data_IF_377375922414
#
_entry.id   IF_377375922414
#
_cell.length_a   1.000
_cell.length_b   1.000
_cell.length_c   1.000
_cell.angle_alpha   90.00
_cell.angle_beta   90.00
_cell.angle_gamma   90.00
#
_symmetry.space_group_name_H-M   'P 1'
#
loop_
_entity.id
_entity.type
_entity.pdbx_description
1 polymer ?
#
# COMPACT_ATOMS: atom_id res chain seq x y z
N UNK A 1 0.54 -25.35 8.44
CA UNK A 1 -0.89 -24.26 9.05
C UNK A 1 -1.97 -24.22 7.40
N UNK A 2 -3.04 -24.17 7.77
CA UNK A 2 -4.15 -24.52 6.81
C UNK A 2 -3.54 -23.10 5.97
N UNK A 3 -3.75 -23.64 4.64
CA UNK A 3 -3.28 -22.35 3.27
C UNK A 3 -3.82 -21.37 3.55
N UNK A 4 -3.90 -20.22 3.83
CA UNK A 4 -4.49 -18.98 4.15
C UNK A 4 -5.19 -18.67 2.63
N UNK A 5 -6.79 -18.65 2.25
CA UNK A 5 -6.63 -18.31 1.13
C UNK A 5 -7.24 -16.36 1.04
N UNK A 6 -6.32 -15.78 0.56
CA UNK A 6 -6.49 -14.63 0.91
C UNK A 6 -7.32 -14.02 -0.10
N UNK A 7 -7.79 -14.46 -1.18
CA UNK A 7 -8.35 -13.92 -2.42
C UNK A 7 -9.99 -14.00 -1.68
N UNK A 8 -10.46 -14.70 -0.85
CA UNK A 8 -12.06 -14.56 0.07
C UNK A 8 -11.85 -14.40 1.28
N UNK A 9 -10.57 -13.86 1.87
CA UNK A 9 -10.44 -14.20 3.15
C UNK A 9 -11.88 -13.14 3.93
N UNK A 10 -11.70 -11.96 3.43
CA UNK A 10 -12.97 -11.20 3.73
C UNK A 10 -14.38 -11.96 3.77
N UNK A 11 -15.16 -12.54 3.19
CA UNK A 11 -16.08 -13.06 2.83
C UNK A 11 -15.97 -14.17 3.50
N UNK A 12 -14.70 -14.76 4.15
CA UNK A 12 -14.68 -15.82 5.13
C UNK A 12 -14.78 -15.07 6.45
N UNK A 13 -14.45 -14.34 6.80
CA UNK A 13 -14.68 -13.54 7.97
C UNK A 13 -15.99 -13.12 8.21
N UNK A 14 -16.98 -12.63 7.19
CA UNK A 14 -18.29 -12.08 6.93
C UNK A 14 -19.08 -13.34 7.90
N UNK A 15 -19.14 -14.48 6.91
CA UNK A 15 -19.37 -15.64 6.70
C UNK A 15 -19.44 -16.32 8.15
N UNK A 16 -18.45 -16.74 9.20
CA UNK A 16 -17.97 -16.83 10.52
C UNK A 16 -18.07 -15.92 11.59
N UNK A 17 -18.25 -14.52 11.30
CA UNK A 17 -18.92 -13.67 11.89
C UNK A 17 -20.39 -14.23 12.24
N UNK A 18 -21.12 -14.15 11.24
CA UNK A 18 -22.73 -14.22 11.24
C UNK A 18 -22.91 -15.84 11.81
N UNK A 19 -22.17 -16.93 11.02
CA UNK A 19 -23.05 -18.33 12.05
C UNK A 19 -22.48 -18.26 13.47
N UNK A 20 -21.25 -17.81 14.17
CA UNK A 20 -21.19 -17.15 15.24
C UNK A 20 -22.34 -16.35 16.20
N UNK A 21 -23.12 -15.99 15.35
CA UNK A 21 -24.28 -14.82 16.35
C UNK A 21 -25.60 -15.08 15.45
N UNK A 22 -25.73 -15.63 15.17
CA UNK A 22 -27.37 -15.81 14.18
C UNK A 22 -27.92 -16.80 15.51
N UNK A 23 -27.83 -17.34 16.61
CA UNK A 23 -28.33 -18.37 17.27
C UNK A 23 -28.13 -17.98 18.90
N UNK A 24 -27.37 -16.30 18.75
CA UNK A 24 -27.46 -15.81 20.45
C UNK A 24 -28.52 -14.75 21.10
N UNK A 25 -29.35 -14.25 20.35
CA UNK A 25 -30.03 -12.86 21.14
C UNK A 25 -31.17 -12.74 19.99
N UNK A 26 -32.32 -12.88 21.29
CA UNK A 26 -33.95 -12.42 20.55
C UNK A 26 -33.67 -10.64 20.63
N UNK A 27 -32.64 -9.66 20.20
CA UNK A 27 -32.33 -8.61 20.10
C UNK A 27 -32.58 -7.59 18.70
N UNK A 28 -33.43 -7.06 18.27
CA UNK A 28 -32.92 -6.78 17.00
C UNK A 28 -32.46 -5.18 16.77
N UNK A 29 -31.76 -4.84 17.54
CA UNK A 29 -30.64 -3.49 17.55
C UNK A 29 -29.40 -4.25 17.56
N UNK A 30 -29.44 -5.45 18.01
CA UNK A 30 -28.19 -6.63 18.34
C UNK A 30 -27.68 -7.18 17.20
N UNK A 31 -29.22 -7.51 16.59
CA UNK A 31 -28.91 -7.97 14.79
C UNK A 31 -29.02 -7.25 13.67
N UNK A 32 -29.16 -6.16 13.69
CA UNK A 32 -28.62 -4.52 12.95
C UNK A 32 -27.87 -4.39 12.72
N UNK A 33 -26.76 -4.39 14.09
CA UNK A 33 -25.12 -4.13 14.82
C UNK A 33 -24.38 -5.16 13.97
N UNK A 34 -25.09 -6.17 13.83
CA UNK A 34 -24.37 -7.88 13.39
C UNK A 34 -24.22 -7.46 11.29
N UNK A 35 -25.43 -7.51 11.17
CA UNK A 35 -25.83 -6.81 9.74
C UNK A 35 -24.68 -5.74 9.20
N UNK A 36 -24.17 -4.48 9.82
CA UNK A 36 -23.73 -3.78 9.72
C UNK A 36 -22.07 -3.91 9.85
N UNK A 37 -21.78 -5.14 10.37
CA UNK A 37 -20.90 -5.09 10.59
C UNK A 37 -20.33 -6.34 9.17
N UNK A 38 -21.21 -7.31 8.98
CA UNK A 38 -21.11 -8.06 7.95
C UNK A 38 -21.13 -6.97 6.02
N UNK A 39 -21.87 -6.22 6.44
CA UNK A 39 -22.02 -5.53 5.45
C UNK A 39 -20.47 -5.15 5.48
N UNK A 40 -19.72 -3.91 6.06
CA UNK A 40 -18.82 -3.51 5.79
C UNK A 40 -17.44 -4.37 5.04
N UNK A 41 -17.72 -5.73 5.85
CA UNK A 41 -16.32 -7.04 5.78
C UNK A 41 -17.06 -7.28 4.07
N UNK A 42 -18.35 -7.06 3.79
CA UNK A 42 -18.40 -7.41 2.20
C UNK A 42 -18.09 -6.35 1.68
N UNK A 43 -18.15 -5.14 1.61
CA UNK A 43 -17.41 -4.30 1.08
C UNK A 43 -16.19 -4.02 1.04
N UNK A 44 -15.22 -4.12 2.21
CA UNK A 44 -13.90 -4.72 2.21
C UNK A 44 -13.53 -5.95 1.02
N UNK A 45 -14.55 -6.92 1.34
CA UNK A 45 -14.18 -8.19 -0.50
C UNK A 45 -14.45 -7.33 -1.67
N UNK A 46 -15.49 -6.89 -1.77
CA UNK A 46 -15.61 -6.55 -3.23
C UNK A 46 -14.47 -5.32 -3.70
N UNK A 47 -13.75 -4.26 -2.80
CA UNK A 47 -12.38 -3.58 -3.16
C UNK A 47 -11.41 -5.07 -3.28
N UNK A 48 -11.65 -5.71 -2.45
CA UNK A 48 -10.15 -6.44 -2.76
C UNK A 48 -10.53 -8.06 -4.11
N UNK A 49 -11.85 -7.84 -4.50
CA UNK A 49 -11.71 -8.98 -5.67
C UNK A 49 -11.39 -7.88 -6.57
N UNK A 50 -11.62 -6.31 -7.07
CA UNK A 50 -11.18 -5.24 -8.12
C UNK A 50 -9.80 -5.19 -8.06
N UNK A 51 -9.17 -5.81 -6.98
CA UNK A 51 -7.55 -5.73 -7.19
C UNK A 51 -6.65 -6.91 -7.19
N UNK A 52 -7.98 -8.15 -7.13
CA UNK A 52 -7.35 -9.33 -7.54
C UNK A 52 -7.71 -9.54 -8.93
N UNK A 53 -8.64 -8.93 -9.51
CA UNK A 53 -9.00 -9.28 -10.84
C UNK A 53 -7.68 -8.49 -11.63
N UNK A 54 -7.67 -7.40 -11.03
CA UNK A 54 -6.60 -6.04 -11.92
C UNK A 54 -5.44 -6.94 -11.65
N UNK A 55 -5.25 -7.72 -11.04
CA UNK A 55 -3.23 -7.92 -10.91
C UNK A 55 -3.68 -9.58 -11.54
N UNK A 56 -4.50 -10.13 -11.46
CA UNK A 56 -4.85 -11.11 -12.75
C UNK A 56 -5.09 -11.00 -14.33
N UNK A 57 -5.40 -9.71 -14.77
CA UNK A 57 -5.14 -8.93 -15.95
C UNK A 57 -3.91 -8.46 -16.11
N UNK A 58 -3.14 -7.99 -15.20
CA UNK A 58 -1.77 -6.92 -15.26
C UNK A 58 -0.75 -8.17 -15.00
N UNK A 59 -0.79 -8.52 -14.46
CA UNK A 59 0.55 -9.14 -13.17
C UNK A 59 1.40 -8.37 -12.67
N UNK A 60 2.67 -9.00 -12.59
CA UNK A 60 3.77 -8.12 -11.75
C UNK A 60 3.66 -6.84 -12.28
N UNK A 61 4.58 -5.62 -11.78
CA UNK A 61 4.03 -3.98 -12.14
C UNK A 61 3.06 -3.60 -12.07
N UNK A 62 1.65 -4.25 -11.43
CA UNK A 62 0.65 -3.45 -11.31
C UNK A 62 0.71 -2.99 -10.32
N UNK A 63 -0.36 -1.84 -10.36
CA UNK A 63 0.03 -0.12 -9.31
C UNK A 63 -1.26 -0.34 -8.30
N UNK A 64 -1.29 0.24 -7.56
CA UNK A 64 -2.66 0.61 -6.76
C UNK A 64 -2.49 1.94 -6.23
N UNK A 65 -3.40 2.65 -5.84
CA UNK A 65 -3.74 3.98 -5.05
C UNK A 65 -4.95 3.56 -3.77
N UNK A 66 -4.27 4.67 -3.23
CA UNK A 66 -4.98 4.44 -1.89
C UNK A 66 -6.46 5.36 -2.53
N UNK A 67 -7.37 5.19 -1.52
CA UNK A 67 -8.59 6.03 -1.49
C UNK A 67 -8.35 7.85 -1.67
N UNK A 68 -7.35 8.59 -1.53
CA UNK A 68 -6.86 9.86 -1.28
C UNK A 68 -6.46 10.07 -2.67
N UNK A 69 -5.76 8.81 -3.48
CA UNK A 69 -5.05 9.16 -4.69
C UNK A 69 -3.93 9.63 -4.25
N UNK A 70 -3.33 10.02 -3.44
CA UNK A 70 -2.14 10.38 -2.81
C UNK A 70 -0.81 9.43 -2.27
N UNK A 71 -1.56 8.37 -2.58
CA UNK A 71 -0.07 7.13 -2.27
C UNK A 71 -0.43 6.37 -3.34
N UNK A 72 0.59 5.11 -3.23
CA UNK A 72 0.57 4.39 -4.65
C UNK A 72 1.76 3.04 -4.17
N UNK A 73 1.16 1.68 -4.48
CA UNK A 73 2.12 0.79 -4.40
C UNK A 73 2.40 -0.20 -5.68
N UNK A 74 3.44 -0.45 -6.03
CA UNK A 74 3.74 -1.25 -6.93
C UNK A 74 3.97 -2.97 -6.70
N UNK A 75 3.56 -3.71 -7.36
CA UNK A 75 3.64 -5.08 -6.98
C UNK A 75 5.04 -5.78 -7.90
N UNK A 76 6.56 -6.00 -7.42
CA UNK A 76 6.99 -6.39 -7.70
C UNK A 76 7.85 -8.08 -7.28
N UNK A 77 8.86 -8.49 -8.41
CA UNK A 77 9.58 -9.59 -7.29
C UNK A 77 10.15 -8.92 -6.48
N UNK A 78 10.82 -9.61 -5.23
CA UNK A 78 11.63 -8.85 -4.34
C UNK A 78 12.68 -9.00 -4.75
N UNK A 79 13.58 -7.76 -4.36
CA UNK A 79 15.24 -7.34 -5.01
C UNK A 79 16.30 -7.94 -3.64
N UNK A 80 15.44 -7.48 -2.81
CA UNK A 80 16.46 -9.15 -1.48
C UNK A 80 16.50 -9.82 -1.06
N UNK A 81 15.21 -10.96 -1.47
CA UNK A 81 14.78 -12.10 -1.30
C UNK A 81 14.37 -12.84 -2.33
N UNK A 82 15.53 -13.63 -3.32
CA UNK A 82 14.91 -14.35 -4.27
C UNK A 82 13.87 -15.43 -4.04
N UNK A 83 13.05 -15.35 -4.98
CA UNK A 83 11.87 -16.24 -4.95
C UNK A 83 10.36 -15.17 -3.98
N UNK A 84 11.03 -14.67 -3.30
CA UNK A 84 9.62 -13.81 -3.11
C UNK A 84 9.22 -12.50 -3.46
N UNK A 85 8.02 -12.16 -3.26
CA UNK A 85 7.30 -10.81 -4.33
C UNK A 85 7.36 -9.51 -2.99
N UNK A 86 6.90 -8.55 -3.22
CA UNK A 86 6.53 -7.19 -2.27
C UNK A 86 5.90 -6.01 -3.39
N UNK A 87 4.88 -5.54 -2.61
CA UNK A 87 4.47 -4.29 -2.95
C UNK A 87 5.77 -3.26 -2.44
N UNK A 88 6.27 -2.15 -3.38
CA UNK A 88 6.95 -0.95 -2.87
C UNK A 88 5.83 0.34 -3.05
N UNK A 89 5.86 0.95 -2.17
CA UNK A 89 4.77 2.19 -1.66
C UNK A 89 5.69 3.55 -1.89
N UNK A 90 5.13 4.23 -2.86
CA UNK A 90 5.39 5.65 -3.40
C UNK A 90 4.45 6.63 -3.21
N UNK A 91 4.77 7.86 -3.20
CA UNK A 91 3.97 9.09 -3.45
C UNK A 91 4.88 10.17 -4.35
N UNK A 92 4.43 11.23 -4.83
CA UNK A 92 4.47 12.79 -5.48
C UNK A 92 6.61 12.60 -5.01
N UNK A 93 6.39 12.84 -3.73
CA UNK A 93 7.68 12.50 -3.15
C UNK A 93 8.68 11.62 -3.17
N UNK A 94 8.53 10.38 -4.31
CA UNK A 94 9.24 9.31 -4.41
C UNK A 94 8.88 8.36 -3.54
N UNK A 95 9.96 7.06 -2.92
CA UNK A 95 9.43 5.57 -2.46
C UNK A 95 9.35 5.98 -0.66
N UNK A 96 8.46 5.22 -0.17
CA UNK A 96 7.99 5.43 1.20
C UNK A 96 8.25 4.15 2.25
N UNK A 97 7.97 2.78 1.21
CA UNK A 97 8.48 2.21 2.15
C UNK A 97 8.15 0.15 1.52
N UNK A 98 8.36 -0.91 1.64
CA UNK A 98 8.09 -1.90 1.10
C UNK A 98 7.94 -2.84 1.81
N UNK A 99 7.56 -4.00 1.47
CA UNK A 99 6.65 -5.24 2.41
C UNK A 99 6.80 -6.06 1.56
N UNK A 100 7.75 -7.55 2.13
CA UNK A 100 8.24 -8.70 1.35
C UNK A 100 7.00 -9.83 1.59
N UNK A 101 7.00 -10.53 1.00
CA UNK A 101 5.41 -11.59 1.14
C UNK A 101 6.23 -13.05 0.26
N UNK A 102 5.40 -13.95 1.14
CA UNK A 102 5.81 -15.19 0.09
C UNK A 102 5.21 -15.56 -1.17
N UNK A 103 3.91 -15.13 -0.90
CA UNK A 103 2.74 -15.28 -2.43
C UNK A 103 2.38 -13.98 -2.89
N UNK A 104 2.05 -14.38 -4.28
CA UNK A 104 1.53 -12.83 -5.18
C UNK A 104 0.11 -12.49 -4.67
N UNK A 105 -0.31 -13.81 -4.02
CA UNK A 105 -2.04 -13.47 -3.80
C UNK A 105 -1.56 -12.86 -2.09
N UNK A 106 -0.89 -12.89 -1.00
CA UNK A 106 -0.28 -12.58 -0.35
C UNK A 106 0.22 -11.05 -0.55
N UNK A 107 0.69 -10.04 -1.49
CA UNK A 107 1.56 -9.15 -1.62
C UNK A 107 0.01 -7.66 -2.08
N UNK A 108 -1.05 -8.46 -2.90
CA UNK A 108 -2.31 -7.94 -3.16
C UNK A 108 -2.81 -7.81 -2.07
N UNK A 109 -2.71 -8.76 -1.35
CA UNK A 109 -4.17 -8.44 -0.05
C UNK A 109 -3.08 -7.77 1.31
N UNK A 110 -1.84 -7.71 1.46
CA UNK A 110 -1.06 -7.10 2.05
C UNK A 110 -1.15 -5.33 1.80
N UNK A 111 -0.85 -5.50 0.26
CA UNK A 111 -1.19 -4.19 -0.20
C UNK A 111 -2.72 -3.12 0.13
N UNK A 112 -3.85 -4.16 -0.08
CA UNK A 112 -4.98 -3.91 0.29
C UNK A 112 -5.08 -3.08 2.09
N UNK A 113 -4.82 -4.13 2.82
CA UNK A 113 -4.53 -3.76 4.30
C UNK A 113 -3.29 -2.08 4.38
N UNK A 114 -2.50 -2.40 3.60
CA UNK A 114 -1.95 -1.01 3.92
C UNK A 114 -2.33 0.18 3.47
N UNK A 115 -3.41 -0.16 2.85
CA UNK A 115 -4.56 0.96 2.20
C UNK A 115 -4.91 1.26 1.24
N UNK A 116 -4.30 0.36 -0.16
CA UNK A 116 -4.32 0.50 -1.29
C UNK A 116 -5.73 -0.05 -1.62
N UNK A 117 -6.25 1.29 -2.10
CA UNK A 117 -7.97 0.20 -2.45
C UNK A 117 -8.27 -0.19 -3.59
N UNK A 118 -7.50 0.92 -4.83
CA UNK A 118 -7.67 0.75 -6.45
C UNK A 118 -7.19 0.53 -7.73
N UNK A 119 -7.09 0.50 -8.39
CA UNK A 119 -6.51 0.00 -9.18
C UNK A 119 -5.76 1.54 -9.77
N UNK A 120 -4.27 1.72 -10.31
CA UNK A 120 -3.68 2.91 -10.95
C UNK A 120 -3.52 2.25 -12.38
N UNK A 121 -3.33 3.52 -12.98
CA UNK A 121 -2.83 3.19 -14.30
C UNK A 121 -1.17 2.93 -14.16
N UNK A 122 -0.99 1.90 -15.27
CA UNK A 122 0.79 1.21 -15.10
C UNK A 122 1.67 2.22 -15.37
N UNK A 123 1.34 3.73 -16.12
CA UNK A 123 2.96 4.53 -15.94
C UNK A 123 2.70 5.55 -14.90
N UNK A 124 2.35 5.41 -14.20
CA UNK A 124 2.14 6.04 -12.93
C UNK A 124 3.03 6.25 -12.27
N UNK A 125 4.18 5.57 -12.07
CA UNK A 125 5.29 5.66 -11.20
C UNK A 125 6.14 6.20 -12.14
N UNK A 126 6.07 6.00 -13.77
CA UNK A 126 7.11 6.36 -14.81
C UNK A 126 6.44 8.07 -14.73
N UNK A 127 5.54 8.21 -14.90
CA UNK A 127 5.08 9.82 -15.10
C UNK A 127 5.20 10.65 -13.49
N UNK A 128 5.68 9.74 -12.18
CA UNK A 128 6.05 10.68 -10.95
C UNK A 128 7.01 10.75 -10.69
N UNK A 129 7.79 9.65 -11.46
CA UNK A 129 9.27 9.68 -11.22
C UNK A 129 9.98 10.42 -11.93
N UNK A 130 9.21 11.16 -13.06
CA UNK A 130 9.23 11.98 -13.91
C UNK A 130 9.36 13.71 -13.39
N UNK A 131 9.46 13.96 -12.06
CA UNK A 131 8.95 14.97 -12.15
C UNK A 131 9.75 15.65 -10.91
N UNK A 132 10.28 16.89 -10.87
CA UNK A 132 10.96 17.62 -10.25
C UNK A 132 10.97 17.44 -8.36
N UNK A 133 10.03 17.05 -8.36
CA UNK A 133 8.94 16.64 -6.61
C UNK A 133 9.74 15.71 -6.19
N UNK A 134 9.51 14.22 -7.39
CA UNK A 134 10.28 12.98 -7.09
C UNK A 134 11.59 13.15 -6.79
N UNK A 135 12.83 14.26 -7.67
CA UNK A 135 14.12 14.19 -7.61
C UNK A 135 14.14 15.01 -6.27
N UNK A 136 13.71 15.70 -6.00
CA UNK A 136 13.90 16.31 -4.57
C UNK A 136 13.63 15.00 -3.89
N UNK A 137 12.46 14.81 -3.80
CA UNK A 137 12.56 13.42 -2.42
C UNK A 137 13.11 12.36 -2.29
N UNK A 138 13.53 12.32 -3.53
CA UNK A 138 14.82 11.24 -3.47
C UNK A 138 15.94 11.64 -3.31
N UNK A 139 16.70 13.01 -2.97
CA UNK A 139 17.92 13.64 -2.97
C UNK A 139 17.76 13.54 -1.41
N UNK A 140 16.54 14.04 -0.71
CA UNK A 140 16.24 13.96 0.49
C UNK A 140 15.90 12.72 1.92
N UNK A 141 15.80 11.30 0.31
CA UNK A 141 15.36 10.14 1.42
C UNK A 141 17.18 9.80 1.31
N UNK A 142 18.50 10.50 0.72
CA UNK A 142 19.37 9.70 0.63
C UNK A 142 19.95 10.54 2.15
N UNK A 143 19.37 12.35 2.68
CA UNK A 143 20.09 12.94 3.04
C UNK A 143 19.66 11.48 5.06
N UNK A 144 18.25 11.51 4.71
CA UNK A 144 18.14 10.41 5.63
C UNK A 144 18.76 9.41 6.11
N UNK A 145 19.22 8.93 4.91
CA UNK A 145 19.66 7.55 5.11
C UNK A 145 21.14 7.58 5.55
N UNK A 146 21.81 9.12 5.65
CA UNK A 146 23.56 9.03 5.73
C UNK A 146 23.24 9.65 7.35
N UNK A 147 22.18 10.37 7.66
CA UNK A 147 21.90 10.40 9.15
C UNK A 147 21.64 8.87 10.22
N UNK A 148 20.74 8.22 9.48
CA UNK A 148 20.22 6.83 10.25
C UNK A 148 21.40 5.85 10.21
N UNK A 149 22.61 6.21 9.02
CA UNK A 149 24.09 5.47 9.10
C UNK A 149 25.13 5.59 9.57
N UNK A 150 24.77 7.01 10.58
CA UNK A 150 25.86 7.66 11.41
C UNK A 150 26.77 8.70 10.36
N UNK A 151 26.39 8.52 9.27
CA UNK A 151 27.34 9.36 8.23
C UNK A 151 27.31 10.53 8.04
N UNK A 152 25.94 11.44 8.45
CA UNK A 152 25.70 12.53 8.94
C UNK A 152 25.39 13.29 9.91
N UNK A 153 25.67 13.83 10.80
CA UNK A 153 24.62 14.25 12.26
C UNK A 153 23.41 15.46 11.67
N UNK A 154 22.56 14.99 12.66
CA UNK A 154 21.11 16.08 12.47
C UNK A 154 21.46 17.01 12.11
N UNK A 155 21.94 18.18 12.21
CA UNK A 155 22.32 19.28 12.06
C UNK A 155 22.77 19.73 11.16
N UNK A 156 24.36 18.93 10.47
CA UNK A 156 24.32 18.89 9.29
C UNK A 156 23.40 18.30 7.95
N UNK A 157 22.58 17.91 8.46
CA UNK A 157 21.19 17.52 7.73
C UNK A 157 20.04 18.46 7.48
N UNK A 158 20.10 19.12 8.55
CA UNK A 158 19.04 20.63 8.32
C UNK A 158 19.78 21.37 7.24
N UNK A 159 20.56 21.77 7.41
CA UNK A 159 21.49 22.84 6.55
C UNK A 159 21.52 22.05 5.02
N UNK A 160 21.83 20.87 4.62
CA UNK A 160 21.48 20.09 3.79
C UNK A 160 20.24 20.31 2.82
N UNK A 161 19.70 20.21 3.87
CA UNK A 161 17.60 20.49 3.80
C UNK A 161 17.46 21.74 3.37
N UNK A 162 17.67 22.71 3.66
CA UNK A 162 17.53 23.94 3.34
C UNK A 162 18.43 24.22 1.98
N UNK A 163 19.77 23.84 1.50
CA UNK A 163 20.10 23.97 0.67
C UNK A 163 19.75 23.06 -0.52
N UNK A 164 19.22 22.08 -0.11
CA UNK A 164 18.22 21.29 -1.37
C UNK A 164 16.89 22.01 -1.54
N UNK A 165 15.73 22.40 -0.94
CA UNK A 165 14.97 23.16 -0.98
C UNK A 165 14.65 24.71 -1.80
N UNK A 166 16.27 24.70 -1.48
CA UNK A 166 16.81 26.47 -2.46
C UNK A 166 16.72 25.67 -3.94
N UNK A 167 17.93 24.78 -4.06
CA UNK A 167 18.12 24.05 -5.45
C UNK A 167 17.07 24.07 -6.15
N UNK A 168 15.93 23.18 -5.75
CA UNK A 168 14.62 22.59 -6.34
C UNK A 168 13.23 23.87 -6.73
N UNK A 169 13.25 25.06 -5.73
CA UNK A 169 12.95 25.80 -5.91
C UNK A 169 13.28 26.87 -6.91
N UNK A 170 14.60 27.10 -7.44
CA UNK A 170 15.26 27.67 -8.17
C UNK A 170 15.34 27.11 -9.94
N UNK A 171 15.30 25.80 -9.50
CA UNK A 171 14.82 24.83 -10.63
C UNK A 171 13.19 24.81 -11.34
N UNK A 172 12.29 25.22 -10.54
CA UNK A 172 10.86 25.23 -10.87
C UNK A 172 10.32 27.12 -11.40
N UNK A 173 10.94 27.76 -10.79
CA UNK A 173 11.39 28.93 -11.53
C UNK A 173 11.47 29.92 -12.69
#
# INVERSE_FOLDING_TARGET
>A
MADKNFRTTFMDQATRFMEGFATKRDDPEFEAYCIGIRDETLARQAKLDIMFKHFDETGLGCTFVSAKGDRFAVILPDASVPGKFRYQQFATFGWINHYTCDTLDEVVFEAYEAGMHLPAPQDTLDKMASTLEWAKGTERLELITKVNRGQLTWEASLVLSDELDKKYAAMAA
#
